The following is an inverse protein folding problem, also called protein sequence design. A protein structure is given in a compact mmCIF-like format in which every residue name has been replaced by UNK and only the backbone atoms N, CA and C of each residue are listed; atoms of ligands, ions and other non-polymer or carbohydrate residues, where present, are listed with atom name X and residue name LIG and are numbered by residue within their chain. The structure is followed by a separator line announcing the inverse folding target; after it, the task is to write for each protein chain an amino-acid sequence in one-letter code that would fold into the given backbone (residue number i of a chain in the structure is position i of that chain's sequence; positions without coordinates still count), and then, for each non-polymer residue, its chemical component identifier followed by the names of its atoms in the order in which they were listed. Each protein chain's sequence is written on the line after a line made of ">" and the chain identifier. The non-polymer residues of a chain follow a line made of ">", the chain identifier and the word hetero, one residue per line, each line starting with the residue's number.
data_IF_386996692084
#
_entry.id   IF_386996692084
#
_cell.length_a   1.000
_cell.length_b   1.000
_cell.length_c   1.000
_cell.angle_alpha   90.00
_cell.angle_beta   90.00
_cell.angle_gamma   90.00
#
_symmetry.space_group_name_H-M   'P 1'
#
loop_
_entity.id
_entity.type
_entity.pdbx_description
1 polymer ?
#
# COMPACT_ATOMS: atom_id res chain seq x y z
N UNK A 1 -10.75 -73.41 37.55
CA UNK A 1 -11.28 -73.45 36.03
C UNK A 1 -11.38 -71.81 36.22
N UNK A 2 -10.74 -71.34 35.30
CA UNK A 2 -10.46 -70.12 34.63
C UNK A 2 -11.22 -69.04 35.29
N UNK A 3 -11.07 -67.76 35.84
CA UNK A 3 -11.82 -66.56 35.30
C UNK A 3 -11.57 -65.68 34.19
N UNK A 4 -12.11 -65.38 33.10
CA UNK A 4 -11.82 -64.79 32.18
C UNK A 4 -12.03 -63.41 32.23
N UNK A 5 -10.43 -63.12 32.06
CA UNK A 5 -10.41 -61.59 32.26
C UNK A 5 -10.55 -60.92 30.86
N UNK A 6 -11.37 -60.69 30.23
CA UNK A 6 -11.48 -59.40 29.26
C UNK A 6 -11.23 -58.54 29.51
N UNK A 7 -9.84 -58.21 28.63
CA UNK A 7 -8.96 -57.65 27.90
C UNK A 7 -9.83 -56.63 27.23
N UNK A 8 -10.31 -55.73 27.71
CA UNK A 8 -10.81 -54.25 27.01
C UNK A 8 -9.51 -53.77 26.07
N UNK A 9 -9.45 -54.06 24.92
CA UNK A 9 -8.85 -53.62 23.67
C UNK A 9 -9.11 -51.73 23.42
N UNK A 10 -8.46 -50.68 24.01
CA UNK A 10 -9.21 -49.61 23.64
C UNK A 10 -8.29 -49.81 22.16
N UNK A 11 -9.60 -50.17 21.35
CA UNK A 11 -9.38 -49.44 19.75
C UNK A 11 -8.93 -47.80 19.75
N UNK A 12 -7.80 -47.47 19.85
CA UNK A 12 -7.38 -46.02 19.73
C UNK A 12 -7.76 -45.65 17.92
N UNK A 13 -9.24 -45.03 18.24
CA UNK A 13 -9.66 -44.73 16.67
C UNK A 13 -8.39 -43.91 15.86
N UNK A 14 -7.55 -44.07 14.96
CA UNK A 14 -6.26 -43.58 14.30
C UNK A 14 -7.21 -42.85 13.40
N UNK A 15 -7.14 -40.96 13.77
CA UNK A 15 -8.17 -40.26 13.15
C UNK A 15 -7.32 -39.91 11.32
N UNK A 16 -8.53 -39.99 10.61
CA UNK A 16 -8.06 -40.30 9.30
C UNK A 16 -7.33 -38.87 9.04
N UNK A 17 -6.01 -39.17 8.26
CA UNK A 17 -5.34 -38.47 8.12
C UNK A 17 -5.03 -37.35 7.47
N UNK A 18 -5.17 -36.32 7.55
CA UNK A 18 -5.60 -35.09 6.74
C UNK A 18 -4.83 -34.91 5.18
N UNK A 19 -4.79 -35.54 4.26
CA UNK A 19 -4.25 -35.62 2.80
C UNK A 19 -4.77 -34.95 1.51
N UNK A 20 -4.13 -34.54 0.30
CA UNK A 20 -4.72 -34.80 -0.89
C UNK A 20 -5.72 -32.99 -0.83
N UNK A 21 -6.99 -33.04 -1.23
CA UNK A 21 -7.66 -31.98 -1.92
C UNK A 21 -8.64 -31.37 -0.24
N UNK A 22 -8.57 -32.23 0.69
CA UNK A 22 -8.94 -31.71 2.16
C UNK A 22 -7.92 -30.85 2.73
N UNK A 23 -6.95 -31.61 2.80
CA UNK A 23 -5.64 -30.38 2.90
C UNK A 23 -5.29 -29.23 2.40
N UNK A 24 -5.46 -28.98 0.81
CA UNK A 24 -5.38 -28.13 0.09
C UNK A 24 -6.56 -27.53 0.66
N UNK A 25 -7.76 -27.69 0.83
CA UNK A 25 -8.67 -26.88 1.25
C UNK A 25 -8.51 -26.24 2.50
N UNK A 26 -8.47 -26.95 3.46
CA UNK A 26 -7.56 -25.96 4.87
C UNK A 26 -6.62 -25.05 4.79
N UNK A 27 -5.50 -25.41 4.32
CA UNK A 27 -4.48 -24.76 3.74
C UNK A 27 -5.06 -23.23 3.21
N UNK A 28 -6.23 -23.04 2.04
CA UNK A 28 -6.66 -22.26 1.21
C UNK A 28 -7.28 -21.17 2.69
N UNK A 29 -8.04 -21.30 3.82
CA UNK A 29 -8.32 -20.68 4.98
C UNK A 29 -6.64 -20.21 5.19
N UNK A 30 -5.51 -20.96 5.62
CA UNK A 30 -4.94 -20.47 6.43
C UNK A 30 -4.18 -18.96 6.37
N UNK A 31 -3.55 -18.18 6.84
CA UNK A 31 -2.89 -17.16 6.32
C UNK A 31 -1.63 -17.09 6.16
N UNK A 32 -1.47 -16.47 5.00
CA UNK A 32 -0.40 -16.91 4.31
C UNK A 32 1.31 -17.00 5.35
N UNK A 33 1.30 -16.19 6.39
CA UNK A 33 2.44 -16.00 7.18
C UNK A 33 2.55 -17.81 7.65
N UNK A 34 1.49 -18.29 8.04
CA UNK A 34 1.54 -19.98 8.71
C UNK A 34 1.71 -20.90 7.63
N UNK A 35 1.31 -20.60 6.50
CA UNK A 35 1.13 -21.33 5.59
C UNK A 35 3.02 -21.25 5.23
N UNK A 36 4.31 -20.82 5.43
CA UNK A 36 5.44 -20.71 5.66
C UNK A 36 5.64 -21.98 6.35
N UNK A 37 5.53 -21.99 7.66
CA UNK A 37 5.53 -22.73 8.57
C UNK A 37 4.84 -24.90 8.06
N UNK A 38 4.02 -24.34 7.78
CA UNK A 38 3.09 -25.25 6.88
C UNK A 38 3.08 -26.32 5.63
N UNK A 39 4.34 -25.52 4.74
CA UNK A 39 5.42 -25.59 3.88
C UNK A 39 6.32 -26.42 4.00
N UNK A 40 6.94 -26.61 5.54
CA UNK A 40 8.11 -27.31 5.78
C UNK A 40 8.24 -28.28 6.56
N UNK A 41 6.93 -29.02 6.65
CA UNK A 41 6.35 -30.05 7.46
C UNK A 41 6.70 -31.34 6.85
N UNK A 42 6.55 -31.09 5.50
CA UNK A 42 6.88 -32.51 4.46
C UNK A 42 6.77 -31.86 3.09
N UNK A 43 7.20 -32.53 2.36
CA UNK A 43 6.93 -32.79 0.94
C UNK A 43 5.84 -32.73 0.43
N UNK A 44 4.37 -33.61 1.28
CA UNK A 44 2.69 -33.68 0.94
C UNK A 44 2.64 -32.01 1.14
N UNK A 45 2.88 -31.40 2.30
CA UNK A 45 2.09 -30.18 2.52
C UNK A 45 2.76 -29.44 1.78
N UNK A 46 3.96 -29.23 1.53
CA UNK A 46 4.57 -28.36 0.57
C UNK A 46 3.92 -28.66 -0.62
N UNK A 47 3.26 -29.21 -1.03
CA UNK A 47 2.54 -29.46 -2.41
C UNK A 47 1.32 -29.07 -2.16
N UNK A 48 0.59 -29.01 -1.01
CA UNK A 48 -0.60 -28.61 -1.06
C UNK A 48 -0.77 -27.61 -0.63
N UNK A 49 0.39 -26.85 0.05
CA UNK A 49 0.49 -25.35 0.24
C UNK A 49 0.87 -24.94 -1.43
N UNK A 50 1.28 -25.50 -2.12
CA UNK A 50 1.70 -24.69 -3.66
C UNK A 50 0.37 -24.86 -4.59
N UNK A 51 -0.29 -25.99 -4.36
CA UNK A 51 -1.30 -26.37 -5.23
C UNK A 51 -2.69 -24.65 -4.60
N UNK A 52 -2.70 -25.08 -3.72
CA UNK A 52 -3.66 -24.46 -2.56
C UNK A 52 -3.84 -22.61 -3.34
N UNK A 53 -2.37 -22.09 -2.86
CA UNK A 53 -2.00 -20.90 -3.62
C UNK A 53 -2.34 -20.77 -5.18
N UNK A 54 -2.16 -21.67 -5.91
CA UNK A 54 -2.62 -21.72 -7.57
C UNK A 54 -4.01 -21.95 -7.96
N UNK A 55 -4.50 -22.79 -7.45
CA UNK A 55 -5.91 -23.02 -7.98
C UNK A 55 -6.66 -22.56 -7.11
N UNK A 56 -6.89 -22.76 -5.56
CA UNK A 56 -8.20 -22.15 -4.85
C UNK A 56 -8.05 -20.98 -4.14
N UNK A 57 -6.70 -20.23 -3.87
CA UNK A 57 -6.93 -18.81 -3.49
C UNK A 57 -5.51 -18.75 -3.46
N UNK A 58 -5.69 -17.44 -4.27
CA UNK A 58 -4.23 -16.96 -4.90
C UNK A 58 -3.62 -15.99 -4.08
N UNK A 59 -2.47 -15.47 -3.84
CA UNK A 59 -2.42 -14.45 -2.93
C UNK A 59 -2.27 -13.28 -4.05
N UNK A 60 -3.00 -11.98 -2.40
CA UNK A 60 -3.66 -10.90 -2.86
C UNK A 60 -2.33 -10.03 -1.89
N UNK A 61 -2.39 -9.08 -2.67
CA UNK A 61 -1.62 -7.83 -2.01
C UNK A 61 -1.97 -7.09 -1.07
N UNK A 62 -1.11 -7.07 0.09
CA UNK A 62 -1.44 -6.85 1.45
C UNK A 62 -1.67 -5.23 1.48
N UNK A 63 -2.53 -4.67 2.25
CA UNK A 63 -2.23 -3.46 3.20
C UNK A 63 -1.44 -3.50 4.18
N UNK A 64 -0.70 -2.34 4.23
CA UNK A 64 0.75 -2.59 5.35
C UNK A 64 0.27 -0.63 5.77
N UNK A 65 -0.41 -0.78 7.04
CA UNK A 65 -0.57 0.57 8.08
C UNK A 65 0.78 0.36 9.14
N UNK A 66 0.99 1.53 8.81
CA UNK A 66 1.92 2.02 10.03
C UNK A 66 1.91 3.29 10.53
N UNK A 67 2.23 3.26 11.65
CA UNK A 67 1.88 4.31 12.61
C UNK A 67 3.30 4.51 13.19
N UNK A 68 3.03 6.28 13.79
CA UNK A 68 4.23 6.94 13.92
C UNK A 68 3.75 7.40 15.33
N UNK A 69 4.51 7.31 16.09
CA UNK A 69 4.11 8.26 17.64
C UNK A 69 4.80 10.06 17.20
N UNK A 70 3.59 10.99 17.46
CA UNK A 70 3.63 12.40 16.79
C UNK A 70 4.88 12.74 18.32
N UNK A 71 5.36 12.00 19.42
CA UNK A 71 5.70 12.58 20.28
C UNK A 71 6.82 11.10 20.79
N UNK A 72 7.76 11.66 21.63
CA UNK A 72 9.35 11.05 21.96
C UNK A 72 8.73 9.51 22.67
N UNK A 73 9.03 8.40 22.34
CA UNK A 73 10.35 8.66 21.75
C UNK A 73 9.74 8.28 20.26
N UNK A 74 8.51 8.47 19.30
CA UNK A 74 8.48 8.17 18.11
C UNK A 74 8.25 7.00 17.85
N UNK A 75 8.18 6.02 18.74
CA UNK A 75 7.37 4.27 18.53
C UNK A 75 7.16 4.33 16.98
N UNK A 76 7.18 3.18 16.32
CA UNK A 76 6.66 3.26 15.15
C UNK A 76 6.21 1.70 15.38
N UNK A 77 4.98 1.68 14.74
CA UNK A 77 4.17 0.07 14.85
C UNK A 77 4.06 -0.15 13.33
N UNK A 78 3.82 -1.57 12.88
CA UNK A 78 3.32 -1.86 11.31
C UNK A 78 2.31 -2.65 11.04
N UNK A 79 1.06 -2.97 10.76
CA UNK A 79 0.39 -4.25 10.75
C UNK A 79 0.00 -4.46 9.24
N UNK A 80 -0.23 -5.29 8.81
CA UNK A 80 -0.86 -6.04 7.87
C UNK A 80 -1.89 -6.96 8.03
N UNK A 81 -2.74 -6.42 6.71
CA UNK A 81 -4.42 -7.22 6.24
C UNK A 81 -3.47 -7.83 5.43
N UNK A 82 -4.11 -9.41 5.40
CA UNK A 82 -3.95 -10.31 4.26
C UNK A 82 -5.30 -10.74 4.28
N UNK A 83 -5.56 -10.21 2.64
CA UNK A 83 -6.91 -10.16 2.29
C UNK A 83 -7.10 -11.57 1.73
N UNK A 84 -6.32 -12.54 1.87
CA UNK A 84 -6.61 -13.85 1.56
C UNK A 84 -7.66 -14.39 2.60
N UNK A 85 -7.05 -14.48 4.05
CA UNK A 85 -7.89 -15.07 5.21
C UNK A 85 -8.38 -14.02 5.58
N UNK A 86 -8.09 -13.15 5.54
CA UNK A 86 -8.88 -11.62 6.04
C UNK A 86 -8.53 -11.32 7.73
N UNK A 87 -7.61 -11.61 7.99
CA UNK A 87 -6.49 -11.52 9.50
C UNK A 87 -5.94 -10.39 9.22
N UNK A 88 -5.38 -9.31 10.20
CA UNK A 88 -4.65 -8.59 10.81
C UNK A 88 -3.32 -8.79 11.21
N UNK A 89 -2.14 -8.62 10.59
CA UNK A 89 -0.91 -9.24 11.27
C UNK A 89 -0.20 -7.84 11.58
N UNK A 90 -0.13 -8.08 12.87
CA UNK A 90 1.11 -7.16 13.68
C UNK A 90 2.58 -7.32 13.24
N UNK A 91 3.13 -6.75 12.81
CA UNK A 91 5.01 -7.05 12.43
C UNK A 91 5.60 -6.02 13.64
N UNK A 92 5.68 -6.83 14.12
CA UNK A 92 7.39 -5.88 15.15
C UNK A 92 8.64 -5.56 14.74
N UNK A 93 8.63 -4.72 14.09
CA UNK A 93 10.05 -3.97 13.32
C UNK A 93 10.18 -2.93 13.76
N UNK A 94 11.47 -1.81 14.22
CA UNK A 94 11.59 -0.82 14.59
C UNK A 94 12.79 -0.69 14.06
N UNK A 95 12.14 0.34 12.43
CA UNK A 95 13.51 1.10 11.35
C UNK A 95 14.34 1.31 12.32
N UNK A 96 15.65 1.23 11.73
CA UNK A 96 16.84 1.38 11.77
C UNK A 96 17.28 3.22 11.94
N UNK A 97 16.42 3.81 12.67
CA UNK A 97 16.81 5.32 12.49
C UNK A 97 17.90 5.73 13.77
N UNK A 98 18.37 6.39 13.76
CA UNK A 98 19.51 7.18 15.24
C UNK A 98 18.95 8.61 14.72
N UNK A 99 18.04 9.10 13.88
CA UNK A 99 17.42 10.53 13.34
C UNK A 99 15.97 10.17 12.83
N UNK A 100 14.89 11.06 14.25
CA UNK A 100 13.81 11.10 14.14
C UNK A 100 13.28 11.84 12.98
N UNK A 101 12.57 11.33 11.93
CA UNK A 101 12.01 12.19 10.46
C UNK A 101 10.81 11.60 10.92
N UNK A 102 9.37 11.97 9.98
CA UNK A 102 8.17 11.91 10.02
C UNK A 102 8.75 10.21 9.14
N UNK A 103 7.93 9.69 9.59
CA UNK A 103 7.42 8.62 8.03
C UNK A 103 6.25 8.99 7.22
N UNK A 104 6.58 8.84 6.04
CA UNK A 104 5.86 9.30 4.90
C UNK A 104 5.45 8.29 3.87
N UNK A 105 4.60 8.67 2.94
CA UNK A 105 4.53 7.88 1.62
C UNK A 105 3.85 8.64 0.45
N UNK A 106 4.30 8.58 -0.50
CA UNK A 106 3.75 9.51 -1.80
C UNK A 106 2.96 8.45 -2.81
N UNK A 107 2.88 7.42 -2.71
CA UNK A 107 2.48 5.76 -3.52
C UNK A 107 2.65 5.01 -2.71
N UNK A 108 1.92 4.07 -3.46
CA UNK A 108 1.52 2.63 -2.24
C UNK A 108 2.84 1.73 -2.01
N UNK A 109 4.10 1.61 -3.01
CA UNK A 109 4.87 0.81 -2.65
C UNK A 109 6.17 1.29 -2.22
N UNK A 110 5.72 2.50 -1.85
CA UNK A 110 7.48 3.41 -0.92
C UNK A 110 7.09 3.86 0.07
N UNK A 111 7.75 3.85 0.93
CA UNK A 111 8.17 4.42 2.39
C UNK A 111 9.01 5.29 2.85
N UNK A 112 8.87 6.31 2.93
CA UNK A 112 10.56 7.30 3.16
C UNK A 112 10.70 8.40 4.90
N UNK A 113 11.67 8.34 4.87
CA UNK A 113 12.06 9.56 5.94
C UNK A 113 12.80 10.46 6.05
N UNK A 114 12.25 11.76 5.95
CA UNK A 114 13.28 12.54 5.39
C UNK A 114 13.49 13.72 6.35
N UNK A 115 15.16 14.03 6.70
CA UNK A 115 15.54 14.52 7.59
C UNK A 115 16.30 15.73 7.13
N UNK A 116 17.00 16.81 7.59
CA UNK A 116 18.36 17.47 7.16
C UNK A 116 19.25 17.29 6.30
N UNK A 117 19.63 16.14 6.79
CA UNK A 117 20.82 15.32 6.68
C UNK A 117 20.60 14.21 5.93
N UNK A 118 19.57 13.56 5.94
CA UNK A 118 19.38 12.00 5.63
C UNK A 118 17.88 11.61 5.30
N UNK A 119 18.44 11.22 4.00
CA UNK A 119 17.02 10.54 3.31
C UNK A 119 16.92 9.08 3.63
N UNK A 120 16.34 8.19 4.09
CA UNK A 120 15.88 6.97 4.23
C UNK A 120 14.59 6.85 3.45
N UNK A 121 14.86 5.33 2.52
CA UNK A 121 13.70 5.01 1.89
C UNK A 121 13.68 3.10 1.83
N UNK A 122 12.51 2.64 1.65
CA UNK A 122 12.14 1.46 1.58
C UNK A 122 10.53 1.25 0.34
N UNK A 123 11.33 0.36 0.09
CA UNK A 123 9.96 -0.77 -1.02
C UNK A 123 10.21 -1.84 -0.55
N UNK A 124 11.24 -2.54 0.24
CA UNK A 124 11.03 -3.94 0.69
C UNK A 124 9.52 -3.94 1.28
N UNK A 125 8.61 -5.31 0.30
CA UNK A 125 6.97 -6.17 0.80
C UNK A 125 6.77 -5.24 1.47
N UNK A 126 7.28 -5.78 3.28
CA UNK A 126 6.54 -5.89 4.55
C UNK A 126 7.61 -4.33 5.04
N UNK A 127 8.47 -3.76 4.44
CA UNK A 127 8.96 -2.20 5.10
C UNK A 127 10.23 -3.09 5.89
N UNK A 128 11.00 -4.10 6.40
CA UNK A 128 11.91 -4.03 6.99
C UNK A 128 13.07 -3.75 6.72
N UNK A 129 13.56 -3.54 5.31
CA UNK A 129 14.69 -3.02 4.49
C UNK A 129 14.72 -1.90 4.63
N UNK A 130 15.47 -0.98 4.78
CA UNK A 130 15.53 0.56 4.66
C UNK A 130 16.85 1.24 3.95
N UNK A 131 17.12 1.92 2.86
CA UNK A 131 17.90 2.08 2.54
C UNK A 131 18.26 3.71 3.42
N UNK A 132 19.47 3.93 3.35
CA UNK A 132 19.74 5.66 4.65
C UNK A 132 21.01 5.96 3.48
N UNK A 133 20.55 6.80 2.71
CA UNK A 133 21.61 7.52 1.52
C UNK A 133 21.54 9.62 2.46
N UNK A 134 22.39 10.40 2.05
CA UNK A 134 22.31 11.59 2.57
C UNK A 134 21.13 12.41 1.78
N UNK A 135 20.80 13.35 2.50
CA UNK A 135 19.74 13.76 2.10
C UNK A 135 19.69 14.68 0.71
N UNK A 136 18.47 15.05 0.23
CA UNK A 136 18.73 16.08 -0.87
C UNK A 136 19.54 17.55 -0.76
N UNK A 137 20.17 18.03 -2.25
CA UNK A 137 20.40 19.15 -2.11
C UNK A 137 19.66 20.37 -1.29
N UNK A 138 18.30 20.64 -1.85
CA UNK A 138 16.69 20.88 -1.62
C UNK A 138 16.57 20.97 -0.30
N UNK A 139 16.65 22.01 0.66
CA UNK A 139 16.06 21.41 1.90
C UNK A 139 14.44 21.94 1.57
N UNK A 140 13.59 20.21 2.24
CA UNK A 140 12.19 20.14 1.86
C UNK A 140 11.34 19.56 2.93
N UNK A 141 10.07 19.80 3.27
CA UNK A 141 9.41 19.50 4.66
C UNK A 141 8.03 18.47 4.11
N UNK A 142 7.68 18.57 3.07
CA UNK A 142 6.59 17.81 2.08
C UNK A 142 6.91 17.29 1.10
N UNK A 143 8.20 16.54 0.36
CA UNK A 143 7.74 16.47 -0.85
C UNK A 143 7.06 15.09 -1.24
N UNK A 144 6.83 15.15 -2.63
CA UNK A 144 6.56 13.76 -2.92
C UNK A 144 7.83 12.89 -3.59
N UNK A 145 7.63 11.87 -3.38
CA UNK A 145 8.43 10.80 -3.54
C UNK A 145 8.10 9.84 -4.43
N UNK A 146 8.92 9.13 -5.50
CA UNK A 146 8.43 7.95 -6.36
C UNK A 146 9.81 7.15 -6.76
N UNK A 147 9.71 6.28 -6.34
CA UNK A 147 11.02 5.20 -7.03
C UNK A 147 10.42 4.72 -8.48
N UNK A 148 11.44 5.22 -9.09
CA UNK A 148 11.06 4.69 -11.22
C UNK A 148 12.27 3.99 -11.16
N UNK A 149 12.16 2.74 -11.52
CA UNK A 149 13.47 1.93 -12.03
C UNK A 149 14.63 2.26 -10.78
N UNK A 150 15.60 2.18 -11.76
CA UNK A 150 16.76 2.63 -10.83
C UNK A 150 17.12 3.85 -10.24
N UNK A 151 16.01 4.90 -9.73
CA UNK A 151 16.04 6.20 -9.49
C UNK A 151 14.60 6.26 -9.04
N UNK A 152 15.36 7.38 -7.57
CA UNK A 152 14.33 7.61 -6.75
C UNK A 152 14.78 9.20 -6.89
N UNK A 153 12.96 9.48 -7.29
CA UNK A 153 12.64 11.44 -7.69
C UNK A 153 12.01 11.76 -6.14
N UNK A 154 12.72 12.93 -6.20
CA UNK A 154 12.09 13.94 -4.80
C UNK A 154 11.60 14.99 -5.71
N UNK A 155 10.21 15.74 -5.39
CA UNK A 155 9.82 16.74 -6.18
C UNK A 155 8.61 17.40 -4.96
N UNK A 156 8.93 19.06 -5.27
CA UNK A 156 7.90 19.82 -4.40
C UNK A 156 8.37 19.48 -3.13
N UNK A 157 7.57 20.26 -2.24
CA UNK A 157 7.44 20.24 -1.09
C UNK A 157 8.69 21.38 -0.63
N UNK A 158 9.46 21.88 -1.11
CA UNK A 158 10.48 22.29 -0.49
C UNK A 158 10.57 23.67 0.29
N UNK A 159 11.21 24.07 1.00
CA UNK A 159 11.02 24.90 2.48
C UNK A 159 10.47 26.48 1.73
N UNK A 160 10.09 27.34 2.55
CA UNK A 160 9.62 29.09 2.54
C UNK A 160 11.33 29.28 2.40
N UNK A 161 12.23 28.69 2.47
CA UNK A 161 13.72 29.63 2.30
C UNK A 161 14.46 29.04 1.12
N UNK A 162 13.75 28.50 0.23
CA UNK A 162 14.49 28.06 -0.82
C UNK A 162 14.05 28.72 -1.81
N UNK A 163 14.69 29.27 -2.96
CA UNK A 163 14.77 29.93 -3.97
C UNK A 163 13.36 29.20 -5.16
N UNK A 164 13.46 27.85 -5.06
CA UNK A 164 12.51 27.17 -6.14
C UNK A 164 11.65 26.09 -5.45
N UNK A 165 10.58 26.32 -4.67
CA UNK A 165 9.15 25.54 -4.29
C UNK A 165 9.08 24.41 -5.17
N UNK A 166 9.49 24.27 -6.43
CA UNK A 166 9.43 23.69 -7.39
C UNK A 166 10.36 22.48 -7.37
N UNK A 167 11.74 22.39 -6.79
CA UNK A 167 12.68 21.64 -7.12
C UNK A 167 12.18 20.15 -7.50
N UNK A 168 13.11 19.76 -8.14
CA UNK A 168 13.10 18.50 -8.46
C UNK A 168 14.59 17.69 -8.22
N UNK A 169 14.62 16.44 -7.87
CA UNK A 169 15.91 15.76 -7.68
C UNK A 169 16.04 13.84 -7.74
N UNK A 170 16.82 13.68 -8.53
CA UNK A 170 17.09 12.10 -8.66
C UNK A 170 18.00 12.02 -7.86
N UNK A 171 17.66 10.93 -6.94
CA UNK A 171 18.69 9.91 -6.78
C UNK A 171 18.97 8.44 -7.88
N UNK A 172 20.24 8.66 -8.65
CA UNK A 172 20.92 7.11 -9.11
C UNK A 172 21.35 6.35 -8.08
N UNK A 173 20.71 5.22 -8.11
CA UNK A 173 21.01 4.07 -6.99
C UNK A 173 21.88 3.22 -7.27
N UNK A 174 22.56 3.47 -8.81
CA UNK A 174 23.57 2.83 -9.52
C UNK A 174 25.08 3.38 -8.85
N UNK A 175 25.16 4.96 -9.29
CA UNK A 175 26.02 5.77 -8.79
C UNK A 175 26.01 6.25 -7.15
N UNK A 176 24.81 6.03 -6.51
CA UNK A 176 24.90 6.79 -5.32
C UNK A 176 24.96 8.17 -4.98
N UNK A 177 24.70 8.94 -6.37
CA UNK A 177 24.38 10.67 -6.73
C UNK A 177 22.80 11.45 -6.92
N UNK A 178 22.66 12.24 -6.24
CA UNK A 178 22.06 13.35 -6.32
C UNK A 178 22.06 14.20 -7.57
N UNK A 179 21.28 14.34 -8.36
CA UNK A 179 21.05 15.39 -9.44
C UNK A 179 20.07 16.18 -9.74
N UNK A 180 19.59 17.31 -9.67
CA UNK A 180 19.03 18.42 -9.73
C UNK A 180 18.61 18.04 -11.40
N UNK A 181 16.99 18.71 -11.55
CA UNK A 181 16.32 17.79 -12.85
C UNK A 181 15.73 19.09 -13.18
N UNK A 182 14.76 19.27 -14.17
CA UNK A 182 13.97 20.15 -14.47
C UNK A 182 13.07 20.17 -13.61
N UNK A 183 12.60 21.61 -12.91
CA UNK A 183 11.51 21.86 -11.87
C UNK A 183 10.35 21.76 -12.09
N UNK A 184 9.86 21.22 -11.24
CA UNK A 184 7.98 21.21 -11.84
C UNK A 184 7.59 22.39 -12.48
N UNK A 185 6.42 21.79 -13.39
CA UNK A 185 5.66 22.82 -14.16
C UNK A 185 5.15 23.65 -13.23
N UNK A 186 5.05 25.59 -13.76
CA UNK A 186 4.84 26.23 -12.74
C UNK A 186 3.57 26.43 -11.97
N UNK A 187 2.84 25.76 -12.78
CA UNK A 187 1.05 25.68 -12.77
C UNK A 187 0.66 24.63 -11.33
N UNK A 188 1.83 24.04 -10.87
CA UNK A 188 1.61 23.52 -9.40
C UNK A 188 2.14 23.82 -8.10
N UNK A 189 2.63 25.30 -8.13
CA UNK A 189 3.27 25.82 -7.31
C UNK A 189 2.30 26.11 -6.04
N UNK A 190 1.37 25.94 -6.01
CA UNK A 190 0.27 26.57 -5.10
C UNK A 190 -0.24 24.70 -4.59
N UNK A 191 0.49 24.08 -5.16
CA UNK A 191 -0.31 22.70 -5.01
C UNK A 191 1.29 21.77 -4.77
N UNK A 192 2.20 22.52 -4.67
CA UNK A 192 3.49 21.49 -4.46
C UNK A 192 3.86 20.76 -3.19
N UNK A 193 2.84 20.46 -1.97
CA UNK A 193 2.83 20.22 -1.08
C UNK A 193 2.33 18.29 -1.37
N UNK A 194 2.67 17.12 -0.77
CA UNK A 194 2.06 16.30 -1.00
C UNK A 194 1.03 15.93 -0.62
N UNK A 195 0.01 16.49 0.37
CA UNK A 195 -1.21 15.97 0.37
C UNK A 195 -2.39 16.83 -0.34
N UNK A 196 -1.78 17.91 -1.30
CA UNK A 196 -2.18 18.23 -2.54
C UNK A 196 -2.39 17.46 -4.20
N UNK A 197 -1.25 16.58 -3.99
CA UNK A 197 -0.55 15.75 -5.11
C UNK A 197 -1.26 14.49 -4.81
N UNK A 198 -1.27 13.74 -5.87
CA UNK A 198 -1.54 12.56 -6.08
C UNK A 198 -0.09 12.00 -6.79
N UNK A 199 0.49 11.00 -6.64
CA UNK A 199 1.77 10.39 -7.33
C UNK A 199 1.43 8.67 -7.96
N UNK A 200 1.59 8.68 -9.27
CA UNK A 200 1.83 6.95 -9.55
C UNK A 200 3.17 6.66 -10.43
N UNK A 201 2.99 5.43 -10.70
CA UNK A 201 4.47 5.17 -11.45
C UNK A 201 3.91 4.23 -12.20
N UNK A 202 3.78 4.59 -13.91
CA UNK A 202 3.59 3.97 -14.82
C UNK A 202 4.57 3.83 -16.07
N UNK A 203 4.74 2.95 -16.71
CA UNK A 203 5.57 2.73 -17.80
C UNK A 203 6.88 3.39 -17.29
N UNK A 204 7.56 3.41 -16.84
CA UNK A 204 9.14 4.24 -16.16
C UNK A 204 9.17 5.52 -16.22
N UNK A 205 8.04 5.98 -15.97
CA UNK A 205 7.72 7.47 -15.74
C UNK A 205 7.07 7.38 -14.18
N UNK A 206 7.63 8.76 -13.99
CA UNK A 206 6.16 9.33 -12.48
C UNK A 206 5.00 10.52 -13.08
N UNK A 207 4.01 9.66 -12.71
CA UNK A 207 2.79 10.71 -13.18
C UNK A 207 2.91 11.62 -11.51
N UNK A 208 2.17 12.81 -12.12
CA UNK A 208 1.89 13.75 -10.95
C UNK A 208 0.47 14.49 -11.26
N UNK A 209 -0.37 14.10 -10.39
CA UNK A 209 -1.46 15.07 -10.30
C UNK A 209 -2.16 15.89 -9.10
N UNK A 210 -2.64 16.83 -9.47
CA UNK A 210 -3.29 18.11 -8.79
C UNK A 210 -4.72 17.15 -8.47
N UNK A 211 -4.93 17.01 -6.99
CA UNK A 211 -6.08 15.86 -6.43
C UNK A 211 -7.23 17.21 -6.75
N UNK A 212 -7.36 18.23 -6.51
CA UNK A 212 -8.64 19.18 -6.85
C UNK A 212 -8.51 18.92 -8.28
N UNK A 213 -7.99 19.54 -9.51
CA UNK A 213 -7.77 20.17 -10.76
C UNK A 213 -8.10 18.96 -11.56
N UNK A 214 -7.45 17.56 -11.13
CA UNK A 214 -6.91 16.43 -12.01
C UNK A 214 -5.81 16.86 -12.92
N UNK A 215 -5.58 17.96 -12.97
CA UNK A 215 -4.68 18.52 -13.82
C UNK A 215 -2.80 17.61 -13.54
N UNK A 216 -2.42 17.03 -14.15
CA UNK A 216 -1.79 15.74 -14.31
C UNK A 216 -0.01 16.29 -15.21
N UNK A 217 0.50 15.77 -14.42
CA UNK A 217 1.95 15.46 -15.30
C UNK A 217 2.78 14.54 -15.46
N UNK A 218 3.79 13.99 -16.51
CA UNK A 218 4.96 13.14 -16.32
C UNK A 218 6.35 12.99 -16.25
N UNK A 219 7.01 13.13 -15.11
CA UNK A 219 8.41 12.93 -15.17
C UNK A 219 9.15 11.81 -16.09
N UNK A 220 9.94 12.04 -16.95
CA UNK A 220 10.92 10.64 -16.70
C UNK A 220 12.39 10.88 -16.45
N UNK A 221 12.00 10.34 -15.61
CA UNK A 221 13.76 10.24 -14.76
C UNK A 221 15.64 10.10 -15.92
N UNK A 222 15.00 9.33 -17.01
CA UNK A 222 16.47 9.62 -17.88
C UNK A 222 16.61 10.46 -18.48
N UNK A 223 15.10 11.63 -18.88
CA UNK A 223 15.17 12.72 -19.96
C UNK A 223 15.30 13.56 -18.97
N UNK A 224 15.01 13.40 -17.54
CA UNK A 224 15.10 14.94 -16.03
C UNK A 224 14.07 15.42 -16.53
N UNK A 225 13.21 15.55 -17.84
CA UNK A 225 12.24 16.22 -18.34
C UNK A 225 10.65 15.78 -17.74
N UNK A 226 10.03 16.89 -17.73
CA UNK A 226 8.89 16.96 -17.66
C UNK A 226 7.62 16.69 -19.40
N UNK A 227 6.55 16.15 -18.61
CA UNK A 227 5.45 16.37 -20.17
C UNK A 227 4.20 16.69 -19.70
N UNK A 228 3.21 17.09 -20.52
CA UNK A 228 2.10 17.35 -19.93
C UNK A 228 1.53 18.78 -20.31
N UNK A 229 0.86 19.54 -19.82
CA UNK A 229 -0.65 19.12 -19.05
C UNK A 229 -1.41 17.62 -19.91
N UNK A 230 -1.76 16.80 -19.02
CA UNK A 230 -2.83 15.96 -19.57
C UNK A 230 -3.62 16.02 -18.24
N UNK A 231 -5.40 16.12 -18.76
CA UNK A 231 -6.53 16.22 -18.13
C UNK A 231 -6.57 14.79 -17.55
N UNK A 232 -6.50 14.13 -16.14
CA UNK A 232 -7.05 13.25 -16.44
C UNK A 232 -8.83 13.44 -15.56
N UNK A 233 -9.19 14.38 -15.21
CA UNK A 233 -10.53 14.41 -15.03
C UNK A 233 -11.67 14.03 -16.15
N UNK A 234 -12.63 13.16 -16.04
CA UNK A 234 -13.02 12.28 -17.00
C UNK A 234 -14.54 12.68 -16.91
N UNK A 235 -14.93 13.36 -15.43
CA UNK A 235 -16.15 13.62 -15.18
C UNK A 235 -15.97 15.08 -14.38
N UNK A 236 -17.21 15.70 -15.06
CA UNK A 236 -16.84 17.15 -14.34
C UNK A 236 -17.67 17.21 -12.99
N UNK A 237 -17.94 15.86 -12.43
CA UNK A 237 -18.86 16.00 -10.97
C UNK A 237 -16.84 15.80 -9.98
N UNK A 238 -16.06 15.28 -10.38
CA UNK A 238 -15.10 15.03 -9.69
C UNK A 238 -14.59 16.09 -9.33
N UNK A 239 -14.64 16.09 -7.78
CA UNK A 239 -13.91 17.23 -6.98
C UNK A 239 -12.91 16.96 -6.35
N UNK A 240 -12.32 15.44 -6.15
CA UNK A 240 -10.85 14.79 -5.93
C UNK A 240 -11.06 13.47 -6.66
N UNK A 241 -9.26 13.76 -7.38
CA UNK A 241 -9.03 12.67 -8.10
C UNK A 241 -7.53 12.32 -7.79
N UNK A 242 -7.51 11.13 -6.99
CA UNK A 242 -6.35 10.18 -6.88
C UNK A 242 -5.38 9.38 -7.76
N UNK A 243 -4.72 8.99 -8.55
CA UNK A 243 -3.97 8.15 -9.97
C UNK A 243 -3.20 7.36 -8.82
N UNK A 244 -3.46 6.25 -9.22
CA UNK A 244 -2.44 4.98 -8.60
C UNK A 244 -2.23 4.21 -10.72
N UNK A 245 -1.24 2.91 -9.87
CA UNK A 245 -1.25 2.33 -10.95
C UNK A 245 -1.80 0.37 -10.53
N UNK A 246 -2.39 0.18 -11.38
CA UNK A 246 -3.05 -1.38 -10.71
C UNK A 246 -3.68 -2.09 -12.07
N UNK A 247 -3.21 -3.47 -11.93
CA UNK A 247 -3.04 -4.37 -13.30
C UNK A 247 -2.34 -4.06 -14.46
N UNK A 248 -1.48 -3.34 -14.22
CA UNK A 248 -0.38 -3.07 -15.25
C UNK A 248 -1.13 -1.74 -15.86
N UNK A 249 -1.81 -0.93 -15.80
CA UNK A 249 -1.87 0.54 -15.96
C UNK A 249 -2.59 1.27 -15.10
N UNK A 250 -2.22 2.74 -15.58
CA UNK A 250 -2.77 3.65 -14.63
C UNK A 250 -4.21 4.04 -15.18
N UNK A 251 -4.40 3.82 -13.21
CA UNK A 251 -5.81 4.40 -13.40
C UNK A 251 -5.99 5.65 -12.38
N UNK A 252 -7.04 6.15 -12.20
CA UNK A 252 -7.33 6.89 -11.48
C UNK A 252 -9.14 6.90 -10.68
N UNK A 253 -9.27 7.07 -9.26
CA UNK A 253 -10.16 7.16 -8.29
C UNK A 253 -10.46 8.41 -8.55
N UNK A 254 -12.06 8.53 -8.97
CA UNK A 254 -12.46 10.40 -8.82
C UNK A 254 -13.51 9.73 -7.61
N UNK A 255 -13.36 10.99 -6.58
CA UNK A 255 -14.89 11.18 -5.92
C UNK A 255 -16.07 12.24 -6.34
N UNK A 256 -16.82 12.15 -6.42
CA UNK A 256 -17.90 12.84 -7.51
C UNK A 256 -18.88 12.97 -6.53
N UNK A 257 -19.12 14.22 -6.79
CA UNK A 257 -20.14 15.20 -5.72
C UNK A 257 -19.42 16.44 -5.31
N UNK A 258 -20.14 16.55 -4.05
CA UNK A 258 -19.02 17.67 -2.91
C UNK A 258 -18.34 16.62 -1.97
N UNK A 259 -17.46 17.63 -0.86
CA UNK A 259 -16.37 17.18 0.28
C UNK A 259 -18.17 17.38 1.49
N UNK A 260 -19.05 18.12 1.09
CA UNK A 260 -20.27 18.15 2.19
C UNK A 260 -21.55 16.97 1.67
N UNK A 261 -20.97 16.23 0.27
CA UNK A 261 -22.18 15.37 -0.45
C UNK A 261 -21.41 14.80 -1.07
N UNK A 262 -21.01 13.48 -0.94
CA UNK A 262 -20.40 13.04 -1.78
C UNK A 262 -21.53 11.90 -2.42
N UNK A 263 -21.40 12.04 -3.25
CA UNK A 263 -22.55 10.90 -4.36
C UNK A 263 -22.20 9.39 -4.61
N UNK A 264 -20.87 9.74 -5.08
CA UNK A 264 -20.29 8.38 -5.58
C UNK A 264 -18.57 8.46 -5.70
N UNK A 265 -17.95 7.08 -5.46
CA UNK A 265 -16.77 6.95 -6.09
C UNK A 265 -16.42 6.18 -7.17
N UNK A 266 -15.94 6.94 -8.46
CA UNK A 266 -15.81 5.95 -9.74
C UNK A 266 -14.14 5.47 -9.93
N UNK A 267 -13.73 4.72 -10.81
CA UNK A 267 -12.44 4.15 -11.06
C UNK A 267 -12.71 4.12 -12.95
N UNK A 268 -11.49 4.80 -12.94
CA UNK A 268 -11.24 4.69 -14.52
C UNK A 268 -9.76 4.42 -14.84
N UNK A 269 -9.41 4.25 -16.19
CA UNK A 269 -8.32 3.49 -16.85
C UNK A 269 -8.14 4.05 -17.70
N UNK A 270 -6.47 4.64 -17.71
CA UNK A 270 -6.16 5.48 -19.04
C UNK A 270 -4.94 4.24 -19.95
N UNK A 271 -5.47 4.74 -20.79
CA UNK A 271 -4.33 4.00 -21.95
C UNK A 271 -3.50 4.35 -22.94
N UNK A 272 -3.00 4.56 -24.10
CA UNK A 272 -3.03 5.39 -24.81
C UNK A 272 -1.32 6.41 -24.31
N UNK A 273 -0.14 6.55 -25.37
CA UNK A 273 0.66 7.25 -24.78
C UNK A 273 0.41 8.92 -24.75
N UNK A 274 -0.38 9.49 -24.37
CA UNK A 274 -1.11 10.48 -24.31
C UNK A 274 -2.38 10.12 -23.92
N UNK A 275 -2.22 9.39 -22.80
CA UNK A 275 -3.33 9.23 -21.59
C UNK A 275 -4.94 10.02 -22.06
N UNK A 276 -5.12 9.37 -23.22
CA UNK A 276 -6.73 9.74 -23.90
C UNK A 276 -7.81 8.71 -23.99
N UNK A 277 -7.15 7.37 -23.96
CA UNK A 277 -8.45 6.60 -24.22
C UNK A 277 -8.53 6.11 -22.51
N UNK A 278 -10.02 6.87 -22.31
CA UNK A 278 -10.79 6.09 -20.96
C UNK A 278 -11.57 5.39 -21.05
N UNK A 279 -11.44 4.28 -19.96
CA UNK A 279 -12.49 3.40 -19.63
C UNK A 279 -12.89 3.49 -18.19
N UNK A 280 -14.37 3.12 -18.15
CA UNK A 280 -14.66 3.17 -16.81
C UNK A 280 -14.26 1.66 -16.35
N UNK A 281 -13.63 1.71 -14.91
CA UNK A 281 -13.34 0.53 -14.94
C UNK A 281 -14.48 0.11 -13.45
N UNK A 282 -15.21 0.58 -13.19
CA UNK A 282 -16.22 0.57 -12.02
C UNK A 282 -16.51 1.79 -11.14
N UNK A 283 -17.67 1.34 -10.51
CA UNK A 283 -18.31 2.29 -9.77
C UNK A 283 -18.47 1.88 -8.39
N UNK A 284 -18.14 2.65 -7.14
CA UNK A 284 -18.81 2.09 -5.79
C UNK A 284 -19.60 1.75 -5.65
N UNK A 285 -20.32 0.54 -5.13
CA UNK A 285 -21.46 0.66 -4.49
C UNK A 285 -21.95 1.35 -3.82
N UNK A 286 -23.43 1.90 -3.35
CA UNK A 286 -23.73 3.04 -2.31
C UNK A 286 -23.37 2.81 -0.63
N UNK A 287 -23.83 1.23 -0.60
CA UNK A 287 -23.10 0.68 1.19
C UNK A 287 -21.60 1.19 1.43
N UNK A 288 -20.55 0.89 0.19
CA UNK A 288 -19.27 1.47 0.29
C UNK A 288 -19.37 2.69 0.06
N UNK A 289 -19.77 3.94 -0.37
CA UNK A 289 -19.35 4.92 -0.17
C UNK A 289 -20.45 5.40 1.34
N UNK A 290 -21.22 5.07 1.86
CA UNK A 290 -21.73 5.15 2.77
C UNK A 290 -20.41 4.81 4.05
N UNK A 291 -19.94 3.64 3.86
CA UNK A 291 -18.67 3.14 4.76
C UNK A 291 -17.69 3.34 4.79
N UNK A 292 -17.21 4.77 3.49
CA UNK A 292 -16.12 5.51 3.48
C UNK A 292 -16.13 6.65 3.82
N UNK A 293 -17.57 6.95 4.25
CA UNK A 293 -18.25 8.62 4.86
C UNK A 293 -17.70 8.45 6.14
N UNK A 294 -17.98 7.11 7.01
CA UNK A 294 -17.93 7.03 8.30
C UNK A 294 -18.74 7.74 8.99
N UNK A 295 -18.16 8.46 10.24
CA UNK A 295 -19.53 9.63 10.99
C UNK A 295 -19.33 10.79 10.58
N UNK A 296 -18.62 10.85 9.58
CA UNK A 296 -18.21 12.17 9.43
C UNK A 296 -19.20 12.95 7.70
N UNK A 297 -19.75 13.97 7.90
CA UNK A 297 -20.24 14.67 6.80
C UNK A 297 -19.45 15.59 5.87
N UNK A 298 -18.46 15.44 5.98
CA UNK A 298 -16.87 16.11 5.62
C UNK A 298 -15.67 15.13 4.82
N UNK A 299 -16.06 14.91 3.86
CA UNK A 299 -14.85 14.56 3.30
C UNK A 299 -13.99 14.70 1.92
N UNK A 300 -13.00 15.46 2.41
CA UNK A 300 -12.59 16.84 1.18
C UNK A 300 -11.52 15.96 0.77
N UNK A 301 -10.67 14.61 0.77
CA UNK A 301 -10.03 13.89 -0.18
C UNK A 301 -9.60 11.97 0.19
N UNK A 302 -9.74 11.24 -0.49
CA UNK A 302 -9.72 9.71 0.45
C UNK A 302 -8.19 10.00 -0.24
N UNK A 303 -7.73 8.66 0.54
CA UNK A 303 -6.34 8.55 0.14
C UNK A 303 -6.62 7.17 -0.63
N UNK A 304 -5.81 6.70 -1.79
CA UNK A 304 -5.77 5.50 -2.75
C UNK A 304 -4.39 4.47 -2.60
N UNK A 305 -4.12 3.34 -2.34
CA UNK A 305 -3.22 2.60 -2.10
C UNK A 305 -3.26 1.37 -3.43
N UNK A 306 -2.95 0.86 -4.42
CA UNK A 306 -2.68 0.07 -5.40
C UNK A 306 -1.77 -1.05 -5.26
N UNK A 307 -1.90 -1.82 -5.76
CA UNK A 307 -0.51 -2.84 -6.21
C UNK A 307 -1.84 -4.37 -6.93
N UNK A 308 -0.98 -5.01 -7.64
CA UNK A 308 -1.88 -6.01 -8.63
C UNK A 308 -3.04 -5.32 -9.08
N UNK A 309 -4.07 -6.40 -9.04
CA UNK A 309 -5.42 -5.68 -9.52
C UNK A 309 -5.90 -5.38 -7.71
N UNK A 310 -5.47 -5.05 -7.03
CA UNK A 310 -6.29 -4.38 -6.08
C UNK A 310 -6.16 -3.12 -5.23
N UNK A 311 -7.08 -2.56 -5.51
CA UNK A 311 -7.47 -1.09 -4.82
C UNK A 311 -7.70 -1.18 -3.16
N UNK A 312 -7.28 -0.22 -2.57
CA UNK A 312 -7.16 0.44 -0.92
C UNK A 312 -7.85 1.19 -1.22
N UNK A 313 -9.18 2.05 -1.05
CA UNK A 313 -9.21 3.57 -0.80
C UNK A 313 -9.95 3.74 1.23
N UNK A 314 -9.25 4.95 1.61
CA UNK A 314 -9.98 5.18 2.69
C UNK A 314 -10.13 6.53 2.81
N UNK A 315 -10.45 7.23 3.72
CA UNK A 315 -10.58 8.53 4.12
C UNK A 315 -9.90 8.57 5.11
N UNK A 316 -8.95 9.31 4.43
CA UNK A 316 -7.64 10.14 5.71
C UNK A 316 -8.38 10.94 7.38
N UNK A 317 -9.72 10.94 7.46
CA UNK A 317 -10.22 11.46 8.32
C UNK A 317 -11.23 11.17 9.19
N UNK A 318 -11.57 10.05 8.67
CA UNK A 318 -12.02 8.94 9.07
C UNK A 318 -11.69 7.90 8.77
N UNK A 319 -10.25 7.17 9.23
CA UNK A 319 -9.78 5.89 8.73
C UNK A 319 -10.32 4.57 9.19
N UNK A 320 -11.16 4.27 10.40
CA UNK A 320 -11.60 3.35 10.51
C UNK A 320 -12.18 2.23 9.81
N UNK A 321 -12.69 2.83 8.39
CA UNK A 321 -13.35 1.28 7.58
C UNK A 321 -12.03 2.06 6.54
N UNK A 322 -11.39 0.86 5.82
CA UNK A 322 -11.09 0.45 4.26
C UNK A 322 -11.43 0.07 3.60
N UNK A 323 -12.35 0.83 2.40
CA UNK A 323 -12.83 -0.02 1.38
C UNK A 323 -11.95 -1.02 0.73
N UNK A 324 -12.16 -1.90 -0.31
CA UNK A 324 -11.54 -2.83 -0.47
C UNK A 324 -11.87 -3.17 -2.04
N UNK A 325 -11.21 -3.10 -3.44
CA UNK A 325 -11.90 -3.49 -4.77
C UNK A 325 -10.82 -3.90 -5.25
N UNK A 326 -11.12 -5.23 -5.85
CA UNK A 326 -10.72 -6.41 -6.91
C UNK A 326 -10.99 -6.31 -8.49
N UNK A 327 -10.29 -5.04 -9.13
CA UNK A 327 -10.01 -5.17 -10.55
C UNK A 327 -10.23 -6.03 -11.54
N UNK A 328 -9.57 -7.43 -10.87
CA UNK A 328 -9.23 -8.69 -11.81
C UNK A 328 -10.45 -9.18 -12.38
N UNK A 329 -10.03 -9.87 -14.00
CA UNK A 329 -11.52 -10.51 -14.30
C UNK A 329 -12.26 -9.09 -15.21
N UNK A 330 -11.83 -8.24 -14.89
CA UNK A 330 -13.10 -7.21 -15.92
C UNK A 330 -14.24 -6.88 -15.10
N UNK A 331 -14.64 -6.99 -14.08
CA UNK A 331 -15.62 -6.56 -13.49
C UNK A 331 -15.01 -6.06 -11.84
N UNK A 332 -15.46 -5.37 -11.10
CA UNK A 332 -14.97 -4.84 -9.73
C UNK A 332 -15.77 -5.45 -9.00
N UNK A 333 -15.16 -6.14 -7.72
CA UNK A 333 -15.31 -6.84 -6.51
C UNK A 333 -14.95 -5.88 -5.51
N UNK A 334 -16.11 -5.28 -4.43
CA UNK A 334 -15.98 -4.42 -4.06
C UNK A 334 -16.16 -5.39 -2.49
N UNK A 335 -15.97 -4.50 -1.46
CA UNK A 335 -15.69 -5.11 -0.25
C UNK A 335 -15.38 -3.96 0.96
N UNK A 336 -15.56 -4.13 2.10
CA UNK A 336 -14.91 -3.41 3.31
C UNK A 336 -14.17 -4.07 4.33
N UNK A 337 -13.13 -3.83 5.00
CA UNK A 337 -12.25 -4.20 6.24
C UNK A 337 -11.99 -2.99 7.29
N UNK A 338 -12.43 -3.53 8.51
CA UNK A 338 -12.50 -2.44 9.57
C UNK A 338 -10.79 -2.71 9.60
N UNK A 339 -10.06 -1.75 10.13
CA UNK A 339 -8.65 -1.06 10.14
C UNK A 339 -8.50 -0.87 11.98
N UNK A 340 -7.85 -2.50 11.88
CA UNK A 340 -7.51 -2.76 13.04
C UNK A 340 -6.46 -2.08 14.13
N UNK A 341 -5.94 -1.24 13.15
CA UNK A 341 -5.23 -0.53 13.87
C UNK A 341 -5.80 1.11 14.51
N UNK A 342 -7.17 1.27 14.18
CA UNK A 342 -7.71 2.68 14.45
C UNK A 342 -7.97 2.40 16.14
N UNK A 343 -7.30 3.12 16.98
CA UNK A 343 -8.48 3.41 18.10
C UNK A 343 -7.80 4.69 18.81
N UNK A 344 -7.77 5.28 20.00
CA UNK A 344 -7.98 6.29 20.12
C UNK A 344 -6.77 6.80 20.56
N UNK A 345 -5.80 5.97 20.89
CA UNK A 345 -4.37 6.36 20.70
C UNK A 345 -3.40 6.32 19.25
N UNK A 346 -4.09 5.87 18.66
CA UNK A 346 -3.55 5.92 17.39
C UNK A 346 -4.01 6.97 16.22
N UNK A 347 -5.27 6.95 16.81
CA UNK A 347 -5.79 8.64 16.00
C UNK A 347 -5.15 10.07 16.04
N UNK A 348 -4.24 9.80 17.34
CA UNK A 348 -3.27 11.27 17.35
C UNK A 348 -1.75 10.76 16.99
N UNK A 349 -1.92 9.80 16.20
CA UNK A 349 -0.39 9.31 15.37
C UNK A 349 -0.44 9.32 13.99
N UNK A 350 0.29 9.29 13.59
CA UNK A 350 0.64 9.60 12.08
C UNK A 350 0.62 8.45 11.58
N UNK A 351 -0.32 8.54 10.60
CA UNK A 351 -0.82 7.01 9.80
C UNK A 351 -0.38 6.70 8.37
N UNK A 352 0.31 6.26 8.09
CA UNK A 352 0.75 5.70 6.91
C UNK A 352 0.44 4.43 5.73
N UNK A 353 -0.45 4.12 5.00
CA UNK A 353 -0.58 3.16 4.34
C UNK A 353 -0.09 3.11 3.29
N UNK A 354 0.19 1.64 2.67
CA UNK A 354 0.51 1.20 1.62
C UNK A 354 0.40 0.03 1.50
N UNK A 355 0.96 -0.95 0.03
CA UNK A 355 0.32 -1.79 -0.30
C UNK A 355 1.45 -2.66 -1.33
N UNK A 356 1.55 -3.87 -1.12
CA UNK A 356 2.77 -5.06 -0.99
C UNK A 356 1.89 -6.19 -1.76
N UNK A 357 3.29 -6.65 -2.59
CA UNK A 357 2.76 -7.98 -3.58
C UNK A 357 3.63 -8.61 -2.28
N UNK A 358 2.78 -9.52 -0.99
CA UNK A 358 4.06 -10.15 -0.12
C UNK A 358 3.57 -11.76 -0.30
N UNK A 359 4.56 -11.91 -1.02
CA UNK A 359 5.16 -13.84 -1.44
C UNK A 359 5.23 -14.22 -0.34
N UNK A 360 5.40 -15.72 -0.41
CA UNK A 360 6.46 -16.63 0.24
C UNK A 360 7.33 -16.91 0.90
N UNK A 361 8.30 -16.02 -0.48
CA UNK A 361 9.59 -15.67 0.01
C UNK A 361 10.02 -15.01 0.83
N UNK A 362 9.07 -13.37 0.54
CA UNK A 362 9.43 -12.14 1.74
C UNK A 362 9.33 -12.41 2.99
N UNK A 363 7.95 -13.21 3.60
CA UNK A 363 7.33 -14.27 4.56
C UNK A 363 8.96 -14.80 5.09
N UNK A 364 9.45 -15.86 4.36
CA UNK A 364 10.51 -16.44 4.74
C UNK A 364 11.85 -15.63 5.08
N UNK A 365 11.71 -15.11 4.60
CA UNK A 365 13.19 -14.08 4.27
C UNK A 365 13.20 -13.04 5.80
N UNK A 366 11.44 -12.67 5.69
CA UNK A 366 11.89 -11.81 7.08
C UNK A 366 11.91 -12.94 8.57
N UNK A 367 11.35 -13.98 7.92
CA UNK A 367 11.36 -14.87 9.51
C UNK A 367 12.63 -15.33 9.86
N UNK A 368 14.17 -15.23 9.46
CA UNK A 368 15.11 -15.95 9.26
C UNK A 368 16.00 -14.61 9.25
N UNK A 369 15.45 -12.92 9.61
CA UNK A 369 16.33 -11.87 9.64
C UNK A 369 16.62 -11.70 11.28
N UNK A 370 15.72 -11.75 11.94
CA UNK A 370 15.84 -11.49 13.18
C UNK A 370 15.36 -12.03 14.31
N UNK A 371 15.33 -12.74 15.22
CA UNK A 371 14.78 -13.44 16.12
C UNK A 371 13.76 -12.64 17.34
N UNK A 372 14.10 -11.22 16.76
CA UNK A 372 13.11 -10.22 17.49
C UNK A 372 11.60 -10.09 16.70
N UNK A 373 11.57 -10.39 15.42
CA UNK A 373 10.64 -10.32 14.35
C UNK A 373 9.34 -11.22 15.03
N UNK A 374 8.14 -10.68 15.33
CA UNK A 374 7.34 -11.64 15.76
C UNK A 374 6.11 -10.85 14.89
N UNK A 375 5.65 -11.94 14.11
CA UNK A 375 4.00 -12.00 13.98
C UNK A 375 3.02 -12.27 14.30
N UNK A 376 1.97 -11.41 14.83
CA UNK A 376 1.01 -11.98 15.88
C UNK A 376 -0.67 -11.64 15.17
N UNK A 377 -1.43 -12.34 14.75
CA UNK A 377 -2.51 -12.07 14.12
C UNK A 377 -3.12 -11.79 15.38
N UNK A 378 -4.09 -10.57 14.74
CA UNK A 378 -4.98 -9.98 15.84
C UNK A 378 -6.60 -10.20 15.28
N UNK A 379 -6.83 -10.91 16.04
CA UNK A 379 -8.89 -10.87 15.62
C UNK A 379 -9.62 -9.80 16.21
N UNK A 380 -9.84 -9.25 15.09
CA UNK A 380 -11.02 -8.55 15.12
C UNK A 380 -12.56 -8.97 16.21
N UNK A 381 -12.74 -8.61 17.14
CA UNK A 381 -13.92 -9.02 18.13
C UNK A 381 -15.34 -8.22 17.32
#
# INVERSE_FOLDING_TARGET
>A
MAKDRKVHEEETQEEAPIYGDILETVLSHVPLIDLVSASQVSRSWSGAVSSSLRHLKRIKPWLIVHTQSTRPPYATTAHAYDPRSGDWIQIHHQPPTDHVSALRSSHSTLSYMLSPSKFAFSSDPLRLTWHVVDAPLVWRTDPIVAEVGDSVVVAGGACDYEDDPLSVEVYDRRNGEWSACQSMPAMLKDSAASTSLSVAVHGGKMYVAEKCSGLTHSFDPNSKAWRGPYDLRPDQGVFCLVIESAGGNLIAVGVVGSPESIKTVKMWKFSGESLEDVEVVGEMPEEMVEKLKGESSYVPSVNVVARGSFVFIHNPSEPEEVIQCDIGNGRCRWGSVRNAVVNDTTRMQRMVVGCSDVAMVDLRKAMLMDDSLRFAAKHLE
#
